data_IF_625549965969
#
_entry.id   IF_625549965969
#
_cell.length_a   1.000
_cell.length_b   1.000
_cell.length_c   1.000
_cell.angle_alpha   90.00
_cell.angle_beta   90.00
_cell.angle_gamma   90.00
#
_symmetry.space_group_name_H-M   'P 1'
#
loop_
_entity.id
_entity.type
_entity.pdbx_description
1 polymer ?
#
# COMPACT_ATOMS: atom_id res chain seq x y z
N UNK A 1 -2.19 0.92 -1.19
CA UNK A 1 -2.48 2.49 -1.55
C UNK A 1 -1.73 2.50 -3.15
N UNK A 2 -1.91 2.86 -4.08
CA UNK A 2 -1.04 2.46 -5.71
C UNK A 2 -0.51 4.24 -5.36
N UNK A 3 0.52 5.00 -5.85
CA UNK A 3 0.80 6.29 -5.85
C UNK A 3 2.02 5.78 -7.37
N UNK A 4 1.66 6.96 -8.35
CA UNK A 4 2.39 6.58 -9.70
C UNK A 4 3.53 7.45 -9.33
N UNK A 5 4.61 7.43 -10.03
CA UNK A 5 5.70 7.94 -9.84
C UNK A 5 6.11 8.84 -11.05
N UNK A 6 4.88 9.15 -11.72
CA UNK A 6 5.59 9.94 -12.95
C UNK A 6 5.69 11.45 -12.55
N UNK A 7 6.56 12.41 -13.04
CA UNK A 7 6.43 13.76 -12.68
C UNK A 7 5.03 14.17 -13.22
N UNK A 8 3.92 14.78 -12.33
CA UNK A 8 2.93 15.63 -12.63
C UNK A 8 1.96 14.56 -11.70
N UNK A 9 1.88 13.03 -12.21
CA UNK A 9 1.14 12.08 -11.73
C UNK A 9 0.97 11.86 -10.22
N UNK A 10 2.20 12.33 -9.62
CA UNK A 10 2.16 12.13 -7.99
C UNK A 10 1.71 13.22 -7.64
N UNK A 11 2.17 14.31 -7.66
CA UNK A 11 1.89 15.60 -7.54
C UNK A 11 0.25 16.17 -7.50
N UNK A 12 -0.75 15.64 -8.37
CA UNK A 12 -2.06 15.89 -8.77
C UNK A 12 -2.43 15.02 -7.72
N UNK A 13 -1.80 13.20 -6.96
CA UNK A 13 -2.49 12.56 -6.28
C UNK A 13 -2.47 13.09 -5.48
N UNK A 14 -1.57 13.75 -4.80
CA UNK A 14 -1.15 14.16 -3.14
C UNK A 14 -1.69 15.51 -2.83
N UNK A 15 -2.04 16.20 -4.47
CA UNK A 15 -2.84 17.45 -4.09
C UNK A 15 -3.85 17.34 -2.55
N UNK A 16 -4.42 18.53 -2.09
CA UNK A 16 -5.80 18.66 -1.73
C UNK A 16 -7.01 17.73 -2.19
N UNK A 17 -7.20 17.69 -3.10
CA UNK A 17 -8.02 17.57 -3.93
C UNK A 17 -7.70 16.08 -4.72
N UNK A 18 -6.60 15.45 -4.30
CA UNK A 18 -6.28 14.33 -5.21
C UNK A 18 -6.86 12.92 -4.37
N UNK A 19 -7.36 12.19 -5.40
CA UNK A 19 -7.87 10.93 -4.56
C UNK A 19 -6.61 10.15 -3.81
N UNK A 20 -5.60 10.21 -3.64
CA UNK A 20 -4.68 9.37 -3.26
C UNK A 20 -5.21 9.53 -1.36
N UNK A 21 -5.42 11.18 -1.37
CA UNK A 21 -5.44 11.26 0.31
C UNK A 21 -6.79 11.04 0.47
N UNK A 22 -7.39 11.15 -0.17
CA UNK A 22 -9.35 10.77 0.62
C UNK A 22 -9.44 9.14 0.45
N UNK A 23 -8.72 8.44 -0.60
CA UNK A 23 -8.75 6.96 -0.12
C UNK A 23 -8.20 6.32 1.13
N UNK A 24 -6.78 7.30 1.60
CA UNK A 24 -5.91 7.15 2.53
C UNK A 24 -6.77 7.38 4.01
N UNK A 25 -7.34 8.50 4.09
CA UNK A 25 -8.06 8.71 4.53
C UNK A 25 -9.58 8.05 5.16
N UNK A 26 -10.33 7.48 4.36
CA UNK A 26 -11.59 6.30 4.76
C UNK A 26 -11.06 5.11 4.93
N UNK A 27 -10.16 4.97 4.17
CA UNK A 27 -9.65 3.18 4.58
C UNK A 27 -9.14 3.86 6.42
N UNK A 28 -8.58 4.58 6.83
CA UNK A 28 -8.61 4.88 8.42
C UNK A 28 -9.50 4.76 9.14
N UNK A 29 -9.87 6.05 8.76
CA UNK A 29 -11.81 5.88 9.42
C UNK A 29 -12.37 4.85 9.47
N UNK A 30 -12.76 4.16 8.75
CA UNK A 30 -13.27 2.30 8.47
C UNK A 30 -12.72 1.21 9.34
N UNK A 31 -11.60 1.66 10.04
CA UNK A 31 -10.39 1.24 10.93
C UNK A 31 -9.36 -0.31 10.30
N UNK A 32 -9.32 0.27 8.63
CA UNK A 32 -8.32 -0.33 7.94
C UNK A 32 -6.42 0.16 8.82
N UNK A 33 -6.21 -0.67 9.54
CA UNK A 33 -4.87 0.03 10.02
C UNK A 33 -3.28 -0.24 9.61
N UNK A 34 -3.50 -1.76 8.63
CA UNK A 34 -2.50 -1.78 7.91
C UNK A 34 -2.33 -1.41 6.61
N UNK A 35 -1.70 -0.90 5.91
CA UNK A 35 -1.43 -0.13 4.84
C UNK A 35 -0.06 -0.43 4.18
N UNK A 36 -0.22 -0.70 3.03
CA UNK A 36 0.84 -1.16 1.96
C UNK A 36 1.24 -0.01 0.94
N UNK A 37 1.92 0.88 0.46
CA UNK A 37 2.24 1.51 -0.79
C UNK A 37 3.09 1.05 -1.66
N UNK A 38 2.71 0.98 -2.95
CA UNK A 38 3.63 0.82 -3.86
C UNK A 38 3.52 1.84 -4.89
N UNK A 39 4.56 2.31 -5.18
CA UNK A 39 5.15 3.51 -5.71
C UNK A 39 5.06 2.60 -7.62
N UNK A 40 3.94 3.07 -8.01
CA UNK A 40 3.64 2.32 -9.71
C UNK A 40 4.43 2.84 -10.65
N UNK A 41 4.31 2.54 -11.61
CA UNK A 41 5.09 3.27 -12.48
C UNK A 41 6.16 3.81 -13.03
N UNK A 42 7.41 3.03 -12.32
CA UNK A 42 8.62 2.89 -12.09
C UNK A 42 9.66 3.28 -13.50
N UNK A 43 9.14 2.24 -14.57
CA UNK A 43 9.39 2.89 -15.71
C UNK A 43 9.35 3.91 -16.33
N UNK A 44 8.69 4.52 -16.18
CA UNK A 44 8.55 6.24 -16.58
C UNK A 44 9.10 7.37 -16.07
N UNK A 45 9.60 6.77 -14.51
CA UNK A 45 10.86 7.76 -14.25
C UNK A 45 12.50 7.15 -14.60
N UNK A 46 12.74 6.30 -15.20
CA UNK A 46 13.90 5.28 -15.82
C UNK A 46 14.40 4.47 -14.30
N UNK A 47 13.63 3.76 -13.38
CA UNK A 47 13.48 3.23 -12.54
C UNK A 47 14.49 4.17 -10.99
N UNK A 48 14.46 5.76 -11.52
CA UNK A 48 15.17 6.43 -10.42
C UNK A 48 15.17 6.28 -8.56
N UNK A 49 16.27 6.08 -8.64
CA UNK A 49 15.71 5.98 -6.47
C UNK A 49 15.59 8.00 -5.78
N UNK A 50 16.22 8.60 -6.64
CA UNK A 50 16.17 9.88 -6.23
C UNK A 50 14.74 9.69 -6.20
N UNK A 51 13.76 9.82 -7.17
CA UNK A 51 12.64 10.34 -7.59
C UNK A 51 11.80 8.76 -6.11
N UNK A 52 12.11 7.86 -6.17
CA UNK A 52 11.20 7.30 -5.30
C UNK A 52 11.51 7.66 -3.75
N UNK A 53 13.05 7.99 -3.47
CA UNK A 53 13.06 8.30 -2.17
C UNK A 53 12.17 9.84 -1.75
N UNK A 54 12.10 10.54 -2.71
CA UNK A 54 10.90 12.00 -2.55
C UNK A 54 9.78 11.50 -2.41
N UNK A 55 9.41 10.71 -3.41
CA UNK A 55 7.74 9.80 -3.23
C UNK A 55 7.48 9.37 -1.48
N UNK A 56 8.71 8.61 -1.46
CA UNK A 56 8.44 8.05 0.07
C UNK A 56 8.55 8.87 1.07
N UNK A 57 9.16 10.20 1.09
CA UNK A 57 9.38 10.95 2.35
C UNK A 57 8.45 11.74 1.77
N UNK A 58 7.37 12.12 1.13
CA UNK A 58 5.91 12.97 0.88
C UNK A 58 5.02 11.93 1.61
N UNK A 59 4.76 10.68 0.83
CA UNK A 59 4.02 9.90 1.70
C UNK A 59 4.22 9.70 2.60
N UNK A 60 5.21 9.46 3.88
CA UNK A 60 5.38 9.23 4.67
C UNK A 60 4.96 10.38 5.38
N UNK A 61 4.96 11.34 5.23
CA UNK A 61 4.54 12.61 5.93
C UNK A 61 2.83 12.99 6.24
N UNK A 62 2.41 12.58 4.36
CA UNK A 62 1.36 12.34 4.17
C UNK A 62 0.29 11.42 5.18
N UNK A 63 0.41 10.12 4.96
CA UNK A 63 0.09 8.67 5.67
C UNK A 63 0.18 9.36 6.93
N UNK A 64 1.52 9.57 7.83
CA UNK A 64 1.38 10.11 8.99
C UNK A 64 0.36 11.24 9.71
N UNK A 65 -0.09 12.18 8.94
CA UNK A 65 -1.20 13.15 9.15
C UNK A 65 -2.47 12.75 9.03
N UNK A 66 -2.51 11.45 8.23
CA UNK A 66 -3.67 10.31 8.34
C UNK A 66 -4.13 9.88 9.44
N UNK A 67 -3.21 9.59 10.28
CA UNK A 67 -2.94 8.45 11.61
C UNK A 67 -2.22 7.47 11.46
N UNK A 68 -1.55 7.05 10.37
CA UNK A 68 -0.96 5.41 9.95
C UNK A 68 0.66 5.88 10.64
N UNK A 69 1.17 4.99 11.11
CA UNK A 69 2.54 5.03 11.55
C UNK A 69 3.50 4.26 9.86
N UNK A 70 4.15 5.10 9.32
CA UNK A 70 5.17 4.82 8.69
C UNK A 70 6.13 3.80 8.43
N UNK A 71 6.72 3.74 9.79
CA UNK A 71 7.25 2.77 10.39
C UNK A 71 6.92 1.16 9.77
N UNK A 72 5.68 1.22 9.68
CA UNK A 72 4.66 -0.27 10.12
C UNK A 72 4.28 -0.23 8.11
N UNK A 73 4.41 0.73 7.37
CA UNK A 73 3.81 0.75 5.84
C UNK A 73 5.48 0.39 5.26
N UNK A 74 5.64 -0.73 4.37
CA UNK A 74 6.08 -1.13 3.34
C UNK A 74 6.04 -0.21 2.08
N UNK A 75 7.09 0.25 1.93
CA UNK A 75 6.95 1.19 0.42
C UNK A 75 7.76 0.30 -0.92
N UNK A 76 7.02 -0.04 -1.86
CA UNK A 76 7.72 -0.93 -2.74
C UNK A 76 7.60 -0.47 -3.93
N UNK A 77 8.72 0.25 -4.69
CA UNK A 77 8.73 0.57 -6.13
C UNK A 77 8.15 -0.95 -7.28
N UNK A 78 7.31 -0.42 -7.81
CA UNK A 78 6.93 -1.19 -8.97
C UNK A 78 6.56 -0.83 -9.76
N UNK A 79 6.69 -1.81 -11.50
CA UNK A 79 6.15 -1.41 -12.49
C UNK A 79 5.18 -2.26 -12.94
N UNK A 80 3.31 -1.77 -12.19
CA UNK A 80 2.26 -2.53 -12.71
C UNK A 80 2.24 -3.26 -14.57
N UNK A 81 3.00 -2.13 -15.37
CA UNK A 81 2.87 -2.88 -16.74
C UNK A 81 4.34 -3.74 -16.80
N UNK A 82 5.05 -3.77 -16.43
CA UNK A 82 6.48 -4.43 -16.43
C UNK A 82 6.49 -5.83 -15.99
N UNK A 83 5.95 -5.71 -14.70
CA UNK A 83 5.75 -7.01 -13.62
C UNK A 83 6.94 -6.69 -12.67
N UNK A 84 7.98 -5.42 -12.62
CA UNK A 84 8.71 -5.23 -11.81
C UNK A 84 8.33 -4.88 -10.46
N UNK A 85 9.23 -6.04 -9.68
CA UNK A 85 8.84 -6.36 -8.19
C UNK A 85 7.26 -7.06 -7.53
N UNK A 86 6.59 -7.31 -8.70
CA UNK A 86 5.40 -7.70 -8.79
C UNK A 86 5.05 -8.88 -7.52
N UNK A 87 5.95 -10.03 -8.37
CA UNK A 87 5.91 -11.39 -8.04
C UNK A 87 7.50 -11.43 -7.55
N UNK A 88 8.67 -11.28 -8.16
CA UNK A 88 10.16 -11.62 -8.40
C UNK A 88 10.50 -10.05 -8.43
N UNK A 89 11.70 -10.11 -8.22
CA UNK A 89 12.58 -9.03 -7.69
C UNK A 89 12.79 -7.98 -9.54
N UNK A 90 13.17 -6.98 -9.69
CA UNK A 90 13.27 -6.47 -10.81
C UNK A 90 14.84 -6.24 -10.92
N UNK A 91 15.29 -6.62 -12.15
CA UNK A 91 16.77 -6.20 -12.40
C UNK A 91 16.77 -4.84 -12.86
N UNK A 92 16.01 -4.09 -12.56
CA UNK A 92 16.34 -2.72 -13.36
C UNK A 92 16.19 -1.73 -12.06
N UNK A 93 16.38 -2.32 -11.02
CA UNK A 93 16.65 -1.68 -9.68
C UNK A 93 17.29 -2.04 -8.70
N UNK A 94 18.46 -2.18 -9.34
CA UNK A 94 19.33 -2.85 -8.08
C UNK A 94 19.63 -2.07 -7.17
N UNK A 95 19.56 -0.95 -7.27
CA UNK A 95 19.25 -0.02 -5.36
C UNK A 95 18.92 -0.89 -4.88
N UNK A 96 17.63 -0.85 -5.13
CA UNK A 96 16.53 -1.21 -4.35
C UNK A 96 16.52 -2.56 -3.15
N UNK A 97 17.01 -2.60 -2.02
CA UNK A 97 17.58 -3.50 -1.16
C UNK A 97 16.15 -4.14 -0.57
N UNK A 98 14.79 -3.95 -0.81
CA UNK A 98 13.53 -3.96 -0.33
C UNK A 98 13.49 -3.25 0.65
N UNK A 99 11.85 -3.37 0.98
CA UNK A 99 10.88 -2.33 2.22
C UNK A 99 11.15 -3.45 3.20
N UNK A 100 11.14 -2.17 4.19
CA UNK A 100 11.25 -2.50 5.94
C UNK A 100 9.72 -2.72 6.49
N UNK A 101 9.39 -2.76 7.54
CA UNK A 101 7.75 -2.91 8.03
C UNK A 101 8.48 -3.43 9.73
N UNK A 102 7.75 -2.60 10.09
CA UNK A 102 7.87 -2.84 11.86
C UNK A 102 6.38 -3.06 12.52
N UNK A 103 6.59 -4.22 12.73
CA UNK A 103 5.05 -4.62 12.87
C UNK A 103 5.17 -5.27 14.63
N UNK A 104 3.94 -5.85 15.25
CA UNK A 104 3.95 -6.23 17.05
C UNK A 104 5.18 -7.17 17.21
N UNK A 105 5.51 -8.09 16.21
CA UNK A 105 6.39 -9.60 16.51
C UNK A 105 7.58 -8.91 15.95
N UNK A 106 8.10 -7.46 15.70
CA UNK A 106 9.13 -7.20 15.36
C UNK A 106 9.49 -6.68 13.70
N UNK A 107 10.50 -6.95 13.25
CA UNK A 107 10.86 -5.98 11.91
C UNK A 107 10.74 -7.13 10.66
N UNK A 108 10.12 -6.97 10.02
CA UNK A 108 9.68 -7.89 8.53
C UNK A 108 10.35 -6.96 7.50
N UNK A 109 11.21 -7.66 6.76
CA UNK A 109 11.68 -7.22 5.48
C UNK A 109 11.30 -8.09 4.15
N UNK A 110 11.04 -7.21 3.21
CA UNK A 110 10.47 -8.68 1.88
C UNK A 110 11.11 -7.26 0.74
N UNK A 111 10.91 -7.86 -0.44
CA UNK A 111 11.55 -7.18 -2.30
C UNK A 111 10.14 -6.81 -2.55
N UNK A 112 9.30 -7.96 -3.23
CA UNK A 112 8.33 -7.63 -3.81
C UNK A 112 6.93 -7.53 -3.36
N UNK A 113 5.78 -7.23 -4.03
CA UNK A 113 4.47 -6.57 -3.51
C UNK A 113 3.82 -7.91 -2.98
N UNK A 114 4.03 -8.96 -3.20
CA UNK A 114 3.46 -10.41 -2.97
C UNK A 114 4.24 -10.39 -1.69
N UNK A 115 5.48 -10.45 -1.63
CA UNK A 115 6.41 -10.27 0.08
C UNK A 115 5.41 -9.50 1.03
N UNK A 116 5.18 -8.00 0.35
CA UNK A 116 4.31 -7.19 1.61
C UNK A 116 2.95 -7.58 1.67
N UNK A 117 1.88 -8.28 0.47
CA UNK A 117 0.73 -8.71 0.65
C UNK A 117 1.15 -9.91 1.76
N UNK A 118 1.86 -10.88 1.86
CA UNK A 118 2.15 -12.10 2.50
C UNK A 118 2.48 -11.98 4.02
N UNK A 119 2.91 -10.50 3.90
CA UNK A 119 3.35 -9.89 5.29
C UNK A 119 2.33 -9.17 6.24
N UNK A 120 0.95 -8.95 5.34
CA UNK A 120 -0.12 -8.45 6.57
C UNK A 120 -0.14 -9.29 7.97
N UNK A 121 -0.79 -8.72 8.66
CA UNK A 121 -1.10 -9.40 9.75
C UNK A 121 -2.26 -10.16 9.73
N UNK A 122 -2.48 -11.08 10.59
CA UNK A 122 -4.32 -12.01 9.89
C UNK A 122 -4.98 -11.16 11.15
N UNK A 123 -6.07 -10.29 10.71
CA UNK A 123 -7.26 -9.75 11.90
C UNK A 123 -7.83 -10.22 12.71
N UNK A 124 -7.80 -10.32 13.94
CA UNK A 124 -8.88 -11.12 14.73
C UNK A 124 -9.99 -10.71 14.17
N UNK A 125 -10.79 -12.37 14.30
CA UNK A 125 -11.83 -12.70 13.41
C UNK A 125 -13.07 -12.52 15.10
N UNK A 126 -14.01 -11.68 14.76
CA UNK A 126 -14.87 -11.85 16.07
C UNK A 126 -15.40 -12.70 16.26
N UNK A 127 -15.29 -13.83 16.45
CA UNK A 127 -15.92 -15.07 16.81
C UNK A 127 -16.38 -15.36 18.46
N UNK A 128 -16.06 -14.54 18.98
CA UNK A 128 -16.89 -14.19 19.99
C UNK A 128 -18.14 -12.76 20.52
N UNK A 129 -18.13 -12.81 19.63
CA UNK A 129 -19.17 -11.24 19.48
C UNK A 129 -20.40 -12.09 18.86
N UNK A 130 -21.46 -11.59 19.33
CA UNK A 130 -23.02 -11.67 18.88
C UNK A 130 -23.54 -11.76 17.57
N UNK A 131 -23.84 -12.66 16.84
CA UNK A 131 -23.96 -12.36 15.28
C UNK A 131 -25.01 -11.35 14.85
N UNK A 132 -24.05 -10.65 13.89
CA UNK A 132 -24.56 -9.53 12.87
C UNK A 132 -24.23 -10.11 11.41
N UNK A 133 -25.73 -10.08 10.65
CA UNK A 133 -25.54 -10.57 9.70
C UNK A 133 -26.36 -9.65 8.85
N UNK A 134 -26.06 -8.82 8.51
CA UNK A 134 -26.90 -7.88 7.29
C UNK A 134 -27.21 -8.84 5.77
N UNK A 135 -28.62 -8.71 5.92
CA UNK A 135 -28.83 -9.38 4.46
C UNK A 135 -28.29 -8.39 3.03
N UNK A 136 -28.02 -8.98 2.11
CA UNK A 136 -27.47 -8.21 0.72
C UNK A 136 -28.10 -8.37 -0.10
N UNK A 137 -28.34 -9.91 0.22
CA UNK A 137 -29.80 -10.12 -0.85
C UNK A 137 -30.79 -10.68 -0.37
N UNK A 138 -32.30 -10.99 -1.35
CA UNK A 138 -33.31 -11.79 -0.72
C UNK A 138 -33.63 -12.68 -2.06
N UNK A 139 -33.37 -13.63 -1.71
CA UNK A 139 -33.32 -14.73 -3.12
C UNK A 139 -34.97 -15.93 -2.56
N UNK A 140 -35.43 -16.43 -3.58
CA UNK A 140 -36.81 -17.25 -3.71
C UNK A 140 -36.00 -18.37 -4.29
N UNK A 141 -35.05 -19.53 -3.93
CA UNK A 141 -34.99 -20.69 -4.50
C UNK A 141 -35.89 -22.08 -4.49
N UNK A 142 -36.73 -22.39 -5.75
CA UNK A 142 -37.32 -23.37 -6.13
C UNK A 142 -36.26 -24.68 -5.43
N UNK A 143 -37.10 -25.27 -4.52
CA UNK A 143 -36.27 -26.73 -4.26
C UNK A 143 -36.25 -27.97 -5.01
#
# INVERSE_FOLDING_TARGET
LIIAAGTGEFEAGISKDGQTREHALLAFTLGVRQLIVAVNKMDTTKWSEDRFNEIVKETSTFIKKVGYNPKNVAFVPISGWHGDNMLEESNNMSWYKGWTKEIKSGVVKGKTLLDAIDAIEPPVRPSDKPLRLPLQDVYKIGG
#
